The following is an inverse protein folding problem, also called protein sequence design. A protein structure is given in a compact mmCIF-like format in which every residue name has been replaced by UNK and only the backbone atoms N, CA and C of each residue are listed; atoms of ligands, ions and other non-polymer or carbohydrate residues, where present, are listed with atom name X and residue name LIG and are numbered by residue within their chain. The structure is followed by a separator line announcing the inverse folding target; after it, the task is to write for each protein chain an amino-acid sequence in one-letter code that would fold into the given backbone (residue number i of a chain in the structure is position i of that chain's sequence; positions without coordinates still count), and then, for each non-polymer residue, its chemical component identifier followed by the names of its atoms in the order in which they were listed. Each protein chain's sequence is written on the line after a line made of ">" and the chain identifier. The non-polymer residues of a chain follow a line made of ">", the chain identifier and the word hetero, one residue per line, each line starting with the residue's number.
data_IF_898135414470
#
_entry.id   IF_898135414470
#
_cell.length_a   1.000
_cell.length_b   1.000
_cell.length_c   1.000
_cell.angle_alpha   90.00
_cell.angle_beta   90.00
_cell.angle_gamma   90.00
#
_symmetry.space_group_name_H-M   'P 1'
#
loop_
_entity.id
_entity.type
_entity.pdbx_description
1 polymer ?
#
# COMPACT_ATOMS: atom_id res chain seq x y z
N UNK A 1 7.15 10.10 1.40
CA UNK A 1 6.63 10.82 0.58
C UNK A 1 6.08 12.23 0.74
N UNK A 2 5.97 13.16 0.00
CA UNK A 2 5.70 14.57 0.01
C UNK A 2 4.23 15.11 0.29
N UNK A 3 4.24 16.18 0.92
CA UNK A 3 2.67 16.54 2.01
C UNK A 3 1.72 16.27 0.70
N UNK A 4 1.83 16.95 -0.69
CA UNK A 4 1.37 16.91 -1.85
C UNK A 4 0.69 15.78 -2.15
N UNK A 5 1.73 14.43 -2.05
CA UNK A 5 1.56 13.62 -2.82
C UNK A 5 0.72 12.69 -1.47
N UNK A 6 0.90 12.95 -0.22
CA UNK A 6 -0.40 12.04 0.76
C UNK A 6 -1.26 12.82 0.79
N UNK A 7 -1.45 14.34 0.54
CA UNK A 7 -3.04 14.37 0.52
C UNK A 7 -3.55 13.96 -0.56
N UNK A 8 -2.97 13.98 -1.82
CA UNK A 8 -3.60 13.45 -2.95
C UNK A 8 -3.95 12.26 -2.78
N UNK A 9 -3.28 11.07 -2.06
CA UNK A 9 -3.64 9.99 -2.04
C UNK A 9 -4.95 9.69 -1.07
N UNK A 10 -4.64 10.54 0.42
CA UNK A 10 -6.01 10.83 0.75
C UNK A 10 -7.38 11.04 0.44
N UNK A 11 -7.28 11.61 -0.52
CA UNK A 11 -8.01 12.55 -1.08
C UNK A 11 -8.97 11.19 -2.24
N UNK A 12 -8.02 9.90 -3.30
CA UNK A 12 -8.42 9.52 -3.63
C UNK A 12 -9.75 8.73 -3.26
N UNK A 13 -10.84 8.03 -4.19
CA UNK A 13 -11.80 7.48 -4.03
C UNK A 13 -11.67 5.90 -4.82
N UNK A 14 -10.81 6.12 -5.98
CA UNK A 14 -10.65 4.93 -6.60
C UNK A 14 -9.63 4.77 -6.83
N UNK A 15 -8.76 3.41 -7.64
CA UNK A 15 -7.02 3.29 -8.37
C UNK A 15 -7.29 4.08 -9.25
N UNK A 16 -6.04 5.04 -10.00
CA UNK A 16 -5.27 5.99 -10.63
C UNK A 16 -4.84 5.53 -12.03
N UNK A 17 -4.48 5.27 -13.04
CA UNK A 17 -3.56 5.35 -13.80
C UNK A 17 -2.51 5.85 -13.64
N UNK A 18 -1.37 5.28 -14.11
CA UNK A 18 -0.39 5.97 -13.72
C UNK A 18 0.17 7.71 -14.47
N UNK A 19 0.75 8.22 -13.74
CA UNK A 19 0.90 9.67 -14.56
C UNK A 19 2.02 9.64 -15.60
N UNK A 20 1.11 10.73 -16.72
CA UNK A 20 1.55 10.41 -18.14
C UNK A 20 3.22 10.77 -18.36
N UNK A 21 3.89 9.40 -19.15
CA UNK A 21 5.15 9.42 -18.83
C UNK A 21 5.59 8.46 -17.88
N UNK A 22 5.06 7.72 -17.20
CA UNK A 22 5.64 6.73 -16.53
C UNK A 22 5.37 5.48 -17.26
N UNK A 23 7.01 5.05 -17.18
CA UNK A 23 7.05 3.85 -18.43
C UNK A 23 7.44 2.43 -17.72
N UNK A 24 7.52 3.07 -16.23
CA UNK A 24 7.51 1.41 -15.32
C UNK A 24 6.97 0.55 -15.52
N UNK A 25 7.59 -0.70 -15.46
CA UNK A 25 6.72 -1.41 -15.00
C UNK A 25 6.41 -2.19 -13.77
N UNK A 26 5.57 -2.69 -13.98
CA UNK A 26 5.17 -3.44 -12.29
C UNK A 26 5.99 -3.80 -11.25
N UNK A 27 6.92 -5.12 -12.16
CA UNK A 27 8.39 -5.02 -11.39
C UNK A 27 9.25 -4.01 -11.17
N UNK A 28 9.52 -3.15 -11.65
CA UNK A 28 9.98 -2.02 -11.61
C UNK A 28 9.53 -1.13 -10.69
N UNK A 29 8.54 -0.83 -10.51
CA UNK A 29 7.93 -0.30 -9.12
C UNK A 29 8.08 -0.90 -7.86
N UNK A 30 7.76 -1.77 -8.08
CA UNK A 30 7.73 -2.88 -6.96
C UNK A 30 9.56 -3.03 -6.42
N UNK A 31 10.68 -3.12 -7.36
CA UNK A 31 12.05 -3.03 -6.94
C UNK A 31 12.48 -1.92 -6.40
N UNK A 32 11.84 -0.40 -7.20
CA UNK A 32 12.33 1.02 -6.55
C UNK A 32 11.53 1.22 -5.38
N UNK A 33 10.82 0.61 -4.52
CA UNK A 33 10.14 1.02 -3.31
C UNK A 33 10.75 0.01 -2.71
N UNK A 34 11.21 0.41 -1.05
CA UNK A 34 11.62 -0.06 -0.32
C UNK A 34 10.19 -0.91 0.57
N UNK A 35 9.22 -0.09 0.41
CA UNK A 35 7.73 -0.66 1.29
C UNK A 35 7.38 -1.66 0.71
N UNK A 36 7.21 -1.63 -0.68
CA UNK A 36 6.36 -2.54 -1.92
C UNK A 36 7.61 -3.85 -1.34
N UNK A 37 8.80 -3.87 -1.42
CA UNK A 37 9.98 -4.93 -1.61
C UNK A 37 9.34 -5.85 -0.24
N UNK A 38 10.00 -4.97 0.66
CA UNK A 38 9.51 -5.22 2.36
C UNK A 38 8.16 -6.27 2.37
N UNK A 39 7.17 -5.44 1.92
CA UNK A 39 5.75 -6.00 1.99
C UNK A 39 5.43 -7.26 1.35
N UNK A 40 6.10 -7.17 0.24
CA UNK A 40 5.59 -8.41 -0.59
C UNK A 40 6.69 -9.36 -0.83
N UNK A 41 7.95 -9.15 0.00
CA UNK A 41 9.50 -10.45 0.02
C UNK A 41 8.58 -11.24 1.07
N UNK A 42 8.11 -10.44 1.86
CA UNK A 42 8.04 -10.86 3.73
C UNK A 42 6.66 -11.86 3.16
N UNK A 43 5.84 -12.33 4.77
CA UNK A 43 4.42 -13.09 4.38
C UNK A 43 3.56 -11.95 5.33
N UNK A 44 3.60 -10.79 5.39
CA UNK A 44 2.90 -9.62 5.96
C UNK A 44 1.66 -9.92 4.59
N UNK A 45 1.86 -9.92 3.73
CA UNK A 45 1.02 -9.48 2.63
C UNK A 45 0.20 -11.14 1.90
N UNK A 46 0.41 -12.27 2.70
CA UNK A 46 -0.29 -13.20 2.43
C UNK A 46 -1.92 -13.69 2.84
N UNK A 47 -2.45 -12.50 3.95
CA UNK A 47 -3.77 -12.88 4.72
C UNK A 47 -4.15 -11.71 3.99
N UNK A 48 -3.44 -11.00 3.02
CA UNK A 48 -4.69 -10.01 3.02
C UNK A 48 -4.43 -9.07 1.29
N UNK A 49 -3.49 -9.82 0.55
CA UNK A 49 -3.23 -9.80 -0.90
C UNK A 49 -4.09 -9.48 -1.95
N UNK A 50 -4.92 -10.95 -2.10
CA UNK A 50 -6.00 -10.90 -2.95
C UNK A 50 -7.00 -9.87 -2.52
N UNK A 51 -7.39 -9.57 -0.91
CA UNK A 51 -8.37 -8.46 -1.10
C UNK A 51 -8.06 -6.90 -1.56
N UNK A 52 -6.37 -6.61 -1.42
CA UNK A 52 -5.49 -5.53 -2.03
C UNK A 52 -6.03 -5.54 -3.40
N UNK A 53 -5.71 -6.80 -4.47
CA UNK A 53 -5.85 -6.81 -5.92
C UNK A 53 -7.72 -6.23 -5.94
N UNK A 54 -8.22 -6.78 -5.15
CA UNK A 54 -9.54 -6.21 -5.66
C UNK A 54 -9.67 -4.88 -5.30
N UNK A 55 -8.90 -4.11 -4.37
CA UNK A 55 -9.00 -2.69 -4.48
C UNK A 55 -7.92 -1.51 -5.27
N UNK A 56 -6.50 -1.94 -5.63
CA UNK A 56 -5.83 -1.39 -6.19
C UNK A 56 -5.65 -1.93 -7.93
N UNK A 57 -6.67 -3.65 -8.07
CA UNK A 57 -6.02 -3.80 -9.53
C UNK A 57 -4.88 -5.18 -9.07
N UNK A 58 -5.05 -6.20 -9.82
CA UNK A 58 -4.08 -7.63 -10.20
C UNK A 58 -2.09 -6.66 -10.50
N UNK A 59 -1.80 -6.64 -9.75
CA UNK A 59 -0.35 -6.23 -10.07
C UNK A 59 0.68 -7.65 -10.56
N UNK A 60 0.20 -8.53 -10.21
CA UNK A 60 0.76 -9.95 -10.15
C UNK A 60 1.27 -10.91 -11.66
N UNK A 61 1.50 -11.30 -12.05
CA UNK A 61 2.04 -12.18 -13.64
C UNK A 61 0.49 -13.18 -13.94
N UNK A 62 -0.21 -13.07 -12.87
CA UNK A 62 -1.84 -13.83 -13.46
C UNK A 62 -2.35 -12.97 -13.70
N UNK A 63 -2.56 -11.47 -14.04
CA UNK A 63 -2.87 -10.64 -15.35
C UNK A 63 -2.04 -10.61 -16.40
N UNK A 64 -2.66 -10.61 -16.94
CA UNK A 64 -1.99 -10.75 -18.69
C UNK A 64 -1.33 -9.69 -19.45
N UNK A 65 -2.25 -8.26 -18.72
CA UNK A 65 -2.14 -6.50 -19.35
C UNK A 65 -1.19 -6.05 -18.42
N UNK A 66 0.47 -5.88 -18.88
CA UNK A 66 1.26 -5.45 -18.41
C UNK A 66 1.02 -3.71 -17.71
N UNK A 67 0.35 -3.03 -18.69
CA UNK A 67 -0.09 -1.93 -17.84
C UNK A 67 -0.78 -1.92 -17.48
N UNK A 68 -1.86 -2.32 -17.16
CA UNK A 68 -2.77 -2.82 -15.79
C UNK A 68 -1.92 -3.27 -14.53
N UNK A 69 -1.06 -4.45 -14.59
CA UNK A 69 -0.50 -4.71 -13.89
C UNK A 69 0.67 -3.81 -13.60
N UNK A 70 1.02 -2.20 -14.03
CA UNK A 70 1.95 -1.43 -13.53
C UNK A 70 1.21 -0.16 -12.78
N UNK A 71 -0.02 0.20 -13.53
CA UNK A 71 -1.30 0.60 -12.63
C UNK A 71 -1.65 0.04 -11.54
N UNK A 72 -1.71 -1.36 -11.36
CA UNK A 72 -2.02 -1.90 -9.97
C UNK A 72 -0.99 -1.60 -9.09
N UNK A 73 0.17 -1.71 -9.31
CA UNK A 73 1.57 -2.30 -8.73
C UNK A 73 2.13 -0.53 -8.21
N UNK A 74 1.44 0.72 -9.24
CA UNK A 74 1.80 1.63 -8.54
C UNK A 74 1.02 2.61 -7.44
N UNK A 75 -0.52 2.03 -7.73
CA UNK A 75 -1.38 1.86 -6.67
C UNK A 75 -1.18 1.65 -5.54
N UNK A 76 -0.85 0.38 -5.27
CA UNK A 76 -0.19 0.02 -4.08
C UNK A 76 1.03 0.54 -3.69
N UNK A 77 1.62 1.24 -4.38
CA UNK A 77 2.67 1.58 -4.15
C UNK A 77 2.53 2.88 -3.22
N UNK A 78 1.59 3.29 -3.69
CA UNK A 78 1.03 4.93 -3.22
C UNK A 78 0.30 4.65 -1.59
N UNK A 79 -0.79 3.90 -1.61
CA UNK A 79 -1.42 3.71 -0.64
C UNK A 79 -0.20 3.02 0.32
N UNK A 80 1.03 2.19 0.22
CA UNK A 80 1.71 1.79 1.56
C UNK A 80 2.71 2.77 1.66
N UNK A 81 3.47 3.93 0.45
CA UNK A 81 3.70 4.57 0.98
C UNK A 81 3.26 5.73 2.22
N UNK A 82 1.97 6.10 1.92
CA UNK A 82 1.02 6.85 3.02
C UNK A 82 0.52 6.19 3.82
N UNK A 83 0.73 4.95 3.97
CA UNK A 83 0.36 4.57 5.53
C UNK A 83 1.89 4.38 5.99
N UNK A 84 3.28 4.13 5.46
CA UNK A 84 4.73 4.35 6.40
C UNK A 84 5.20 5.91 6.36
N UNK A 85 3.88 6.73 6.14
CA UNK A 85 4.16 8.40 6.20
C UNK A 85 3.36 8.86 7.03
N UNK A 86 2.31 7.77 7.73
CA UNK A 86 1.85 7.95 8.77
C UNK A 86 2.62 8.87 10.34
N UNK A 87 1.73 9.48 10.64
CA UNK A 87 2.42 10.38 12.45
C UNK A 87 2.07 9.35 13.11
N UNK A 88 3.18 8.79 13.87
CA UNK A 88 3.64 7.21 14.28
C UNK A 88 3.17 7.47 15.52
N UNK A 89 3.51 9.07 15.96
CA UNK A 89 3.07 9.42 17.36
C UNK A 89 1.70 8.68 18.08
N UNK A 90 0.63 8.78 16.86
CA UNK A 90 -0.29 8.21 17.15
C UNK A 90 -0.55 6.95 16.97
N UNK A 91 0.79 6.00 16.34
CA UNK A 91 0.58 4.62 16.22
C UNK A 91 1.20 3.62 17.20
N UNK A 92 0.58 2.43 16.83
CA UNK A 92 1.23 1.40 17.96
C UNK A 92 2.23 0.62 17.19
N UNK A 93 3.47 0.56 17.82
CA UNK A 93 4.30 -0.32 17.35
C UNK A 93 4.93 0.26 15.97
N UNK A 94 4.20 1.17 15.24
CA UNK A 94 4.64 1.75 13.83
C UNK A 94 5.93 3.21 13.88
N UNK A 95 6.73 2.81 13.29
CA UNK A 95 7.64 3.64 12.80
C UNK A 95 8.01 4.34 11.57
N UNK A 96 7.46 6.03 11.58
CA UNK A 96 6.93 6.24 10.66
C UNK A 96 8.63 6.33 9.13
N UNK A 97 8.30 6.13 8.02
CA UNK A 97 9.30 6.72 6.91
C UNK A 97 10.27 5.14 7.22
N UNK A 98 9.88 4.07 7.57
CA UNK A 98 11.35 3.22 8.33
C UNK A 98 11.12 2.18 6.83
N UNK A 99 10.25 2.39 5.74
CA UNK A 99 10.14 1.42 4.39
C UNK A 99 9.83 0.42 4.60
N UNK A 100 8.44 -0.07 5.70
CA UNK A 100 8.03 -1.16 6.29
C UNK A 100 6.25 -0.66 7.03
N UNK A 101 5.45 -2.04 6.60
CA UNK A 101 4.84 -1.83 6.93
C UNK A 101 4.16 -2.13 8.45
N UNK A 102 4.57 -1.95 9.60
CA UNK A 102 4.59 -2.34 11.00
C UNK A 102 3.37 -2.86 11.50
N UNK A 103 3.38 -4.04 12.18
CA UNK A 103 2.72 -4.45 12.84
C UNK A 103 1.80 -5.94 12.43
N UNK A 104 1.92 -6.14 11.47
CA UNK A 104 2.12 -7.80 11.32
C UNK A 104 2.47 -8.72 12.37
N UNK A 105 1.72 -10.07 12.71
CA UNK A 105 2.14 -10.80 13.23
C UNK A 105 1.16 -12.25 12.45
N UNK A 106 2.28 -13.26 12.87
CA UNK A 106 1.24 -14.49 12.67
C UNK A 106 1.56 -14.83 10.96
N UNK A 107 2.76 -14.72 10.72
CA UNK A 107 2.20 -14.54 8.92
C UNK A 107 1.73 -13.72 7.87
N UNK A 108 0.88 -12.39 8.37
CA UNK A 108 0.40 -11.70 7.74
C UNK A 108 -1.59 -11.51 8.63
N UNK A 109 -1.47 -13.28 9.18
CA UNK A 109 -2.77 -12.93 9.87
C UNK A 109 -3.43 -11.81 10.75
N UNK A 110 -2.89 -11.88 11.42
CA UNK A 110 -2.89 -11.08 12.88
C UNK A 110 -2.08 -9.53 12.72
N UNK A 111 -3.01 -8.28 13.09
CA UNK A 111 -2.10 -7.37 13.02
C UNK A 111 -2.20 -6.43 14.51
N UNK A 112 -1.40 -5.44 14.89
CA UNK A 112 -1.51 -5.01 16.09
C UNK A 112 -2.36 -3.75 15.55
N UNK A 113 -3.45 -3.52 16.76
CA UNK A 113 -4.35 -2.65 17.25
C UNK A 113 -3.96 -1.04 16.97
N UNK A 114 -4.20 -0.33 15.77
CA UNK A 114 -4.12 1.05 15.57
C UNK A 114 -2.39 0.90 15.33
N UNK A 115 -2.11 0.21 14.09
CA UNK A 115 -0.50 -0.12 13.92
C UNK A 115 -0.96 0.09 12.30
N UNK A 116 0.06 0.73 11.39
CA UNK A 116 -0.08 0.61 10.14
C UNK A 116 -0.52 -0.32 8.97
N UNK A 117 -0.24 -1.53 9.72
CA UNK A 117 -0.66 -2.99 9.18
C UNK A 117 -2.14 -2.93 9.49
N UNK A 118 -2.61 -2.72 10.96
CA UNK A 118 -4.36 -3.05 10.67
C UNK A 118 -4.71 -1.92 10.04
N UNK A 119 -3.72 -0.73 9.39
CA UNK A 119 -4.84 0.39 8.93
C UNK A 119 -4.72 -0.22 7.56
N UNK A 120 -3.69 -1.18 6.84
CA UNK A 120 -3.33 -1.43 5.42
C UNK A 120 -4.43 -3.02 5.29
N UNK A 121 -4.39 -3.22 6.13
CA UNK A 121 -5.94 -4.45 6.42
C UNK A 121 -7.41 -3.97 6.27
N UNK A 122 -7.52 -2.84 7.14
CA UNK A 122 -8.82 -1.78 6.99
C UNK A 122 -8.87 -1.40 5.36
N UNK A 123 -8.04 -0.72 4.83
CA UNK A 123 -8.21 -0.51 3.42
C UNK A 123 -8.14 -1.81 2.41
N UNK A 124 -7.47 -2.81 3.09
CA UNK A 124 -8.06 -4.39 1.76
C UNK A 124 -9.61 -4.43 2.38
N UNK A 125 -10.15 -4.45 2.99
CA UNK A 125 -11.67 -4.77 3.05
C UNK A 125 -12.81 -3.62 2.58
N UNK A 126 -12.54 -2.58 2.96
CA UNK A 126 -13.22 -1.20 2.78
C UNK A 126 -12.27 -0.11 1.31
N UNK A 127 -11.08 -0.47 1.36
CA UNK A 127 -10.89 0.56 -0.10
C UNK A 127 -10.55 1.87 0.20
N UNK A 128 -10.35 2.57 -0.51
CA UNK A 128 -9.99 4.26 -0.22
C UNK A 128 -10.26 5.08 0.54
N UNK A 129 -12.06 4.69 1.02
CA UNK A 129 -12.52 5.75 2.09
C UNK A 129 -12.09 5.49 3.65
N UNK A 130 -11.21 4.17 3.71
CA UNK A 130 -10.47 4.20 5.02
C UNK A 130 -9.03 5.46 4.89
N UNK A 131 -8.42 6.05 3.70
CA UNK A 131 -6.96 6.90 3.76
C UNK A 131 -7.59 7.97 4.07
N UNK A 132 -9.11 8.45 3.93
CA UNK A 132 -9.45 9.97 4.30
C UNK A 132 -9.80 10.15 5.60
N UNK A 133 -9.72 9.09 6.97
CA UNK A 133 -10.24 9.17 7.92
C UNK A 133 -8.79 9.11 8.83
N UNK A 134 -7.86 8.75 8.34
CA UNK A 134 -6.58 8.41 9.25
C UNK A 134 -6.14 10.08 9.56
N UNK A 135 -5.40 9.86 10.53
CA UNK A 135 -4.77 11.04 10.98
C UNK A 135 -3.59 11.47 10.12
N UNK A 136 -3.32 12.63 10.08
CA UNK A 136 -2.88 13.68 8.93
C UNK A 136 -0.90 13.39 9.59
#
# INVERSE_FOLDING_TARGET
>A
MRAVEQKQVREMYAPLDRPAGDLRSAQQIIDQSPVMRHFLQGRDSYAIADDLKQQVGDWTPSNADPDARADAAYNLEKVLQFLDNLDDRTLNGSHARNGRIDGFFNDGYSTLDNSEASRLKAFSFKGYEVLRHLPA
#
